data_IF_332938396556
#
_entry.id   IF_332938396556
#
_cell.length_a   1.000
_cell.length_b   1.000
_cell.length_c   1.000
_cell.angle_alpha   90.00
_cell.angle_beta   90.00
_cell.angle_gamma   90.00
#
_symmetry.space_group_name_H-M   'P 1'
#
loop_
_entity.id
_entity.type
_entity.pdbx_description
1 polymer ?
#
# COMPACT_ATOMS: atom_id res chain seq x y z
N UNK A 1 8.23 -65.06 -45.47
CA UNK A 1 7.96 -64.00 -45.92
C UNK A 1 6.73 -63.58 -45.46
N UNK A 2 6.17 -62.61 -44.53
CA UNK A 2 5.12 -62.10 -43.80
C UNK A 2 4.94 -61.34 -42.85
N UNK A 3 5.79 -60.04 -43.13
CA UNK A 3 5.46 -59.16 -42.06
C UNK A 3 3.96 -58.25 -42.66
N UNK A 4 3.52 -58.36 -41.22
CA UNK A 4 2.23 -57.31 -41.17
C UNK A 4 2.44 -55.78 -40.51
N UNK A 5 2.98 -55.17 -41.23
CA UNK A 5 2.98 -53.69 -40.27
C UNK A 5 1.86 -53.73 -39.77
N UNK A 6 2.48 -53.04 -37.80
CA UNK A 6 1.46 -52.64 -37.12
C UNK A 6 1.03 -51.41 -37.51
N UNK A 7 0.00 -50.52 -37.02
CA UNK A 7 0.09 -49.28 -37.23
C UNK A 7 -0.03 -48.33 -36.11
N UNK A 8 0.63 -47.21 -36.18
CA UNK A 8 0.14 -46.12 -34.96
C UNK A 8 0.35 -46.21 -33.45
N UNK A 9 1.88 -45.57 -33.37
CA UNK A 9 2.35 -44.98 -32.10
C UNK A 9 1.57 -43.68 -32.20
N UNK A 10 0.67 -43.74 -31.18
CA UNK A 10 -0.18 -42.54 -31.41
C UNK A 10 -0.69 -42.41 -29.38
N UNK A 11 0.09 -42.47 -28.81
CA UNK A 11 -0.70 -41.90 -27.46
C UNK A 11 0.79 -41.07 -27.23
N UNK A 12 0.26 -39.90 -27.84
CA UNK A 12 0.99 -38.53 -27.35
C UNK A 12 -0.14 -37.95 -26.65
N UNK A 13 0.12 -36.81 -25.95
CA UNK A 13 -0.89 -35.90 -25.35
C UNK A 13 -1.87 -36.47 -24.55
N UNK A 14 -1.83 -36.78 -23.27
CA UNK A 14 -2.71 -36.88 -22.13
C UNK A 14 -2.17 -36.71 -20.48
N UNK A 15 -0.94 -36.01 -20.08
CA UNK A 15 -0.49 -35.66 -18.90
C UNK A 15 0.35 -34.68 -18.71
N UNK A 16 0.37 -33.48 -19.86
CA UNK A 16 0.80 -32.38 -19.12
C UNK A 16 -0.18 -30.94 -19.55
N UNK A 17 -1.46 -30.87 -18.99
CA UNK A 17 -2.34 -29.73 -18.72
C UNK A 17 -2.97 -29.37 -17.64
N UNK A 18 -2.08 -30.29 -16.31
CA UNK A 18 -2.06 -29.59 -14.84
C UNK A 18 -1.17 -28.18 -14.65
N UNK A 19 -1.83 -27.41 -15.91
CA UNK A 19 -1.26 -25.55 -15.68
C UNK A 19 -1.88 -25.33 -14.56
N UNK A 20 -1.54 -24.82 -13.16
CA UNK A 20 -1.56 -24.18 -12.15
C UNK A 20 -2.48 -23.42 -12.66
N UNK A 21 -4.25 -23.71 -11.51
CA UNK A 21 -5.12 -22.95 -11.60
C UNK A 21 -4.57 -21.43 -11.01
N UNK A 22 -4.12 -20.13 -11.57
CA UNK A 22 -3.95 -19.41 -10.65
C UNK A 22 -4.68 -18.99 -9.89
N UNK A 23 -4.01 -18.96 -8.64
CA UNK A 23 -5.19 -18.88 -7.63
C UNK A 23 -5.70 -17.36 -7.42
N UNK A 24 -5.42 -16.81 -8.13
CA UNK A 24 -5.69 -15.67 -7.83
C UNK A 24 -6.47 -14.58 -8.85
N UNK A 25 -7.47 -15.48 -9.78
CA UNK A 25 -8.76 -15.74 -10.63
C UNK A 25 -9.80 -15.79 -10.02
N UNK A 26 -10.08 -14.91 -9.36
CA UNK A 26 -10.88 -14.33 -8.77
C UNK A 26 -11.98 -13.64 -10.04
N UNK A 27 -13.31 -13.32 -9.94
CA UNK A 27 -14.20 -12.55 -11.24
C UNK A 27 -13.78 -11.36 -11.21
N UNK A 28 -13.63 -10.23 -12.02
CA UNK A 28 -13.55 -9.16 -11.70
C UNK A 28 -14.55 -8.63 -10.55
N UNK A 29 -15.91 -9.11 -10.93
CA UNK A 29 -17.07 -8.92 -9.53
C UNK A 29 -16.17 -8.96 -8.45
N UNK A 30 -15.34 -10.07 -8.09
CA UNK A 30 -15.39 -10.44 -6.53
C UNK A 30 -13.77 -9.85 -6.36
N UNK A 31 -13.16 -8.60 -7.37
CA UNK A 31 -12.03 -7.91 -7.21
C UNK A 31 -12.68 -6.42 -6.80
N UNK A 32 -13.86 -5.87 -7.38
CA UNK A 32 -14.60 -4.99 -7.47
C UNK A 32 -15.23 -4.47 -6.09
N UNK A 33 -15.79 -5.70 -5.28
CA UNK A 33 -16.60 -5.41 -4.37
C UNK A 33 -15.31 -5.60 -3.16
N UNK A 34 -14.29 -6.20 -3.18
CA UNK A 34 -13.01 -5.97 -2.63
C UNK A 34 -12.56 -4.52 -2.32
N UNK A 35 -12.43 -4.12 -4.19
CA UNK A 35 -12.56 -2.54 -3.59
C UNK A 35 -13.15 -1.64 -3.38
N UNK A 36 -14.03 -1.84 -3.63
CA UNK A 36 -15.55 -0.97 -2.72
C UNK A 36 -15.23 -0.98 -1.30
N UNK A 37 -14.92 -1.90 -1.03
CA UNK A 37 -14.62 -1.64 1.00
C UNK A 37 -13.32 -1.13 1.35
N UNK A 38 -12.60 -1.03 0.22
CA UNK A 38 -11.25 -0.15 0.86
C UNK A 38 -11.81 2.12 0.01
N UNK A 39 -12.52 2.18 0.09
CA UNK A 39 -13.48 3.26 -0.74
C UNK A 39 -12.69 4.28 0.34
N UNK A 40 -12.22 5.77 0.40
CA UNK A 40 -11.72 6.27 1.10
C UNK A 40 -12.71 6.82 2.43
N UNK A 41 -13.79 6.79 2.14
CA UNK A 41 -15.26 6.41 3.30
C UNK A 41 -15.01 5.71 4.79
N UNK A 42 -14.30 4.23 4.01
CA UNK A 42 -14.11 2.98 4.95
C UNK A 42 -13.01 3.05 4.79
N UNK A 43 -11.87 3.33 3.87
CA UNK A 43 -10.56 3.52 4.64
C UNK A 43 -10.07 4.30 5.50
N UNK A 44 -10.42 5.48 5.29
CA UNK A 44 -9.72 6.75 6.72
C UNK A 44 -10.24 6.61 7.87
N UNK A 45 -10.68 5.33 8.43
CA UNK A 45 -10.34 4.81 9.96
C UNK A 45 -9.54 3.95 9.90
N UNK A 46 -9.07 3.03 8.96
CA UNK A 46 -8.34 2.25 8.75
C UNK A 46 -6.84 2.88 8.94
N UNK A 47 -6.40 3.69 8.64
CA UNK A 47 -4.76 4.17 8.71
C UNK A 47 -5.07 5.64 9.05
N UNK A 48 -3.69 5.79 9.96
CA UNK A 48 -2.74 6.88 10.24
C UNK A 48 -2.75 7.58 9.53
N UNK A 49 -2.57 8.77 9.36
CA UNK A 49 -2.09 10.05 8.43
C UNK A 49 -2.05 9.29 6.96
N UNK A 50 -3.37 9.27 6.76
CA UNK A 50 -4.07 9.28 5.20
C UNK A 50 -3.69 10.16 4.28
N UNK A 51 -3.78 11.27 4.75
CA UNK A 51 -3.69 12.55 4.20
C UNK A 51 -3.63 14.03 5.55
N UNK A 52 -2.48 13.80 6.03
CA UNK A 52 -2.21 15.15 6.23
C UNK A 52 -2.31 16.45 5.87
N UNK A 53 -3.30 17.34 6.76
CA UNK A 53 -2.90 18.63 6.52
C UNK A 53 -1.33 19.31 6.31
N UNK A 54 -1.48 19.96 5.29
CA UNK A 54 0.40 20.39 5.31
C UNK A 54 -0.25 22.15 5.67
N UNK A 55 0.95 22.48 5.89
CA UNK A 55 0.99 24.05 5.91
C UNK A 55 2.05 24.14 5.48
N UNK A 56 1.73 25.64 4.60
CA UNK A 56 3.56 26.06 4.11
C UNK A 56 3.68 27.06 5.00
N UNK A 57 5.29 27.55 5.10
CA UNK A 57 5.82 28.83 5.77
C UNK A 57 5.59 29.64 4.73
N UNK A 58 5.66 31.28 4.55
CA UNK A 58 5.66 32.70 3.93
C UNK A 58 6.28 32.52 3.13
N UNK A 59 7.75 31.82 2.65
CA UNK A 59 9.03 31.78 2.53
C UNK A 59 8.73 30.47 1.53
N UNK A 60 7.93 29.52 1.39
CA UNK A 60 7.90 28.40 1.03
C UNK A 60 9.32 27.20 0.93
N UNK A 61 10.10 28.00 2.44
CA UNK A 61 11.12 27.14 2.47
C UNK A 61 11.02 26.25 3.34
N UNK A 62 10.37 25.79 4.02
CA UNK A 62 9.99 24.90 5.42
C UNK A 62 8.01 24.28 4.77
N UNK A 63 7.82 23.43 5.30
CA UNK A 63 6.33 22.78 5.27
C UNK A 63 6.53 22.23 7.12
N UNK A 64 4.90 22.07 7.09
CA UNK A 64 5.13 21.47 8.20
C UNK A 64 3.34 20.58 8.45
N UNK A 65 3.26 19.61 9.62
CA UNK A 65 1.96 18.85 9.68
C UNK A 65 2.22 18.28 10.74
N UNK A 66 0.57 18.11 11.26
CA UNK A 66 0.10 16.79 12.16
C UNK A 66 0.50 15.61 12.11
N UNK A 67 0.91 14.63 12.77
CA UNK A 67 1.14 13.39 12.87
C UNK A 67 0.40 12.30 13.99
N UNK A 68 -0.55 12.19 13.55
CA UNK A 68 -0.78 10.99 14.97
C UNK A 68 -0.03 9.91 14.91
N UNK A 69 0.31 9.55 16.17
CA UNK A 69 1.15 8.41 16.53
C UNK A 69 0.44 7.23 17.92
N UNK A 70 0.94 6.20 18.13
CA UNK A 70 0.49 6.24 19.42
C UNK A 70 0.01 6.40 20.53
N UNK A 71 1.55 7.21 20.40
CA UNK A 71 1.50 8.06 21.68
C UNK A 71 0.66 9.36 22.64
N UNK A 72 0.51 9.86 20.98
CA UNK A 72 -0.50 10.70 20.75
C UNK A 72 -0.14 12.03 19.44
N UNK A 73 -0.26 12.97 19.18
CA UNK A 73 0.22 13.87 18.09
C UNK A 73 1.19 14.15 18.15
N UNK A 74 1.89 14.32 17.20
CA UNK A 74 3.57 14.66 17.03
C UNK A 74 3.46 16.09 15.80
N UNK A 75 4.47 16.62 16.20
CA UNK A 75 4.21 18.13 14.74
C UNK A 75 5.52 17.82 14.23
N UNK A 76 5.50 18.07 13.01
CA UNK A 76 6.92 17.50 12.42
C UNK A 76 6.90 18.79 11.15
N UNK A 77 8.12 19.15 10.78
CA UNK A 77 9.02 20.16 10.05
C UNK A 77 9.43 19.51 8.83
N UNK A 78 9.13 19.77 7.93
CA UNK A 78 10.84 19.45 6.73
C UNK A 78 10.91 21.06 6.18
N UNK A 79 12.39 21.11 6.30
CA UNK A 79 12.97 22.43 5.70
C UNK A 79 13.37 22.14 4.46
N UNK A 80 13.38 22.36 3.24
CA UNK A 80 12.89 22.10 1.74
C UNK A 80 14.46 21.94 1.25
N UNK A 81 15.46 23.13 1.21
CA UNK A 81 16.48 23.32 1.26
C UNK A 81 17.17 22.12 1.41
N UNK A 82 17.99 22.03 2.61
CA UNK A 82 18.17 20.51 3.34
C UNK A 82 17.64 19.84 3.46
N UNK A 83 16.53 19.37 2.79
CA UNK A 83 15.65 18.15 2.67
C UNK A 83 14.99 17.29 4.08
N UNK A 84 15.64 18.40 5.19
CA UNK A 84 15.66 17.84 6.51
C UNK A 84 14.41 17.70 7.06
N UNK A 85 14.29 16.50 7.91
CA UNK A 85 12.88 16.57 8.95
C UNK A 85 12.99 16.25 10.43
N UNK A 86 12.33 17.03 10.79
CA UNK A 86 12.80 17.72 12.38
C UNK A 86 11.32 17.90 13.46
N UNK A 87 11.24 17.59 14.66
CA UNK A 87 9.80 18.23 15.47
C UNK A 87 9.71 19.87 15.16
N UNK A 88 8.66 19.90 15.25
CA UNK A 88 8.55 21.39 14.65
C UNK A 88 8.81 22.33 16.08
N UNK A 89 8.79 21.68 17.17
CA UNK A 89 9.10 22.02 18.29
C UNK A 89 9.29 21.34 19.46
N UNK A 90 9.61 21.34 20.76
CA UNK A 90 10.19 20.69 21.93
C UNK A 90 8.19 20.26 22.64
N UNK A 91 7.97 19.11 22.80
CA UNK A 91 6.83 18.94 23.20
C UNK A 91 7.12 19.04 24.94
N UNK A 92 7.87 18.36 25.27
CA UNK A 92 7.85 18.04 26.48
C UNK A 92 8.23 19.27 26.97
N UNK A 93 9.38 20.33 26.82
CA UNK A 93 9.13 21.87 27.01
C UNK A 93 8.09 22.31 26.80
N UNK A 94 7.69 22.62 25.94
CA UNK A 94 5.98 23.50 25.78
C UNK A 94 4.88 22.92 26.41
N UNK A 95 5.05 21.32 27.43
CA UNK A 95 3.60 21.17 28.23
C UNK A 95 3.85 21.37 29.58
N UNK A 96 4.88 21.59 29.68
CA UNK A 96 6.01 22.22 30.92
C UNK A 96 5.74 23.30 31.38
N UNK A 97 5.88 24.28 30.46
CA UNK A 97 5.74 25.56 30.50
C UNK A 97 4.15 26.32 30.74
N UNK A 98 3.15 25.43 30.29
CA UNK A 98 1.78 25.47 30.13
C UNK A 98 0.93 24.86 31.55
N UNK A 99 1.22 24.25 32.18
CA UNK A 99 1.15 23.61 33.76
C UNK A 99 0.69 24.40 34.88
#
# INVERSE_FOLDING_TARGET
MNHRPCPSASVSWLLLALCVTPAWAGSSEAAFERAEALLPAAASRLARNEAPRVHWSRDDSSLWYRRETEAGDEYVRISLPEGAREPLFDHARLAAALA
#
